data_IF_646482164299
#
_entry.id   IF_646482164299
#
_cell.length_a   1.000
_cell.length_b   1.000
_cell.length_c   1.000
_cell.angle_alpha   90.00
_cell.angle_beta   90.00
_cell.angle_gamma   90.00
#
_symmetry.space_group_name_H-M   'P 1'
#
loop_
_entity.id
_entity.type
_entity.pdbx_description
1 polymer ?
#
# COMPACT_ATOMS: atom_id res chain seq x y z
N UNK A 1 5.12 -3.82 26.94
CA UNK A 1 4.10 -2.35 26.03
C UNK A 1 3.19 -3.42 25.46
N UNK A 2 2.06 -2.98 25.56
CA UNK A 2 1.11 -3.52 24.63
C UNK A 2 1.16 -2.58 23.19
N UNK A 3 1.85 -3.62 22.13
CA UNK A 3 1.67 -3.19 20.52
C UNK A 3 0.63 -3.19 20.05
N UNK A 4 -0.64 -2.13 20.68
CA UNK A 4 -1.40 -1.93 19.93
C UNK A 4 -1.19 -1.26 18.71
N UNK A 5 -1.93 -2.79 17.50
CA UNK A 5 -1.09 -2.60 16.28
C UNK A 5 -1.58 -1.39 15.62
N UNK A 6 -0.39 -0.08 15.47
CA UNK A 6 -0.63 1.47 15.45
C UNK A 6 -1.37 1.43 14.08
N UNK A 7 -2.31 2.12 13.94
CA UNK A 7 -2.86 2.42 12.35
C UNK A 7 -1.52 3.43 11.77
N UNK A 8 -0.63 2.04 10.82
CA UNK A 8 0.28 3.14 10.01
C UNK A 8 -0.38 3.71 8.90
N UNK A 9 -1.42 3.35 8.12
CA UNK A 9 -1.90 3.91 7.42
C UNK A 9 -3.59 4.16 7.11
N UNK A 10 -3.65 5.35 6.92
CA UNK A 10 -5.32 6.09 7.27
C UNK A 10 -5.21 5.88 5.98
N UNK A 11 -7.09 5.52 5.91
CA UNK A 11 -7.86 5.95 4.60
C UNK A 11 -7.44 7.72 3.96
N UNK A 12 -7.33 7.45 2.32
CA UNK A 12 -7.51 8.82 1.63
C UNK A 12 -6.26 9.01 1.64
N UNK A 13 -4.83 8.42 2.57
CA UNK A 13 -3.57 8.55 2.77
C UNK A 13 -2.69 8.42 1.60
N UNK A 14 -2.03 9.57 0.85
CA UNK A 14 -0.82 8.65 -0.20
C UNK A 14 0.01 7.81 0.20
N UNK A 15 0.13 6.93 -0.07
CA UNK A 15 0.91 5.37 0.62
C UNK A 15 1.72 5.69 -1.15
N UNK A 16 2.92 4.64 -0.53
CA UNK A 16 3.95 3.94 -1.42
C UNK A 16 3.70 2.42 -1.48
N UNK A 17 3.89 1.99 -3.15
CA UNK A 17 3.80 0.53 -3.55
C UNK A 17 5.06 0.52 -4.16
N UNK A 18 5.58 -0.70 -3.16
CA UNK A 18 6.80 -1.00 -3.59
C UNK A 18 6.83 -2.37 -4.30
N UNK A 19 7.19 -2.69 -5.82
CA UNK A 19 7.09 -4.53 -5.77
C UNK A 19 8.92 -4.22 -6.23
N UNK A 20 9.08 -5.41 -5.23
CA UNK A 20 10.91 -6.06 -5.13
C UNK A 20 10.71 -7.53 -5.78
N UNK A 21 11.20 -8.00 -6.94
CA UNK A 21 10.88 -9.24 -7.34
C UNK A 21 12.17 -9.23 -8.59
N UNK A 22 12.85 -10.98 -8.54
CA UNK A 22 14.01 -11.15 -9.68
C UNK A 22 13.36 -10.08 -11.03
N UNK A 23 14.20 -9.38 -11.32
CA UNK A 23 13.81 -8.67 -12.81
C UNK A 23 13.09 -7.90 -12.71
N UNK A 24 12.25 -7.55 -11.89
CA UNK A 24 11.38 -5.88 -11.59
C UNK A 24 11.67 -5.58 -10.16
N UNK A 25 12.14 -4.28 -10.05
CA UNK A 25 12.14 -3.41 -9.20
C UNK A 25 11.22 -2.38 -9.59
N UNK A 26 10.18 -2.11 -8.60
CA UNK A 26 9.08 -0.43 -9.13
C UNK A 26 8.89 0.02 -7.58
N UNK A 27 8.65 1.18 -8.22
CA UNK A 27 8.00 2.08 -7.22
C UNK A 27 6.73 2.41 -7.56
N UNK A 28 5.45 3.08 -7.28
CA UNK A 28 4.22 3.86 -7.23
C UNK A 28 3.84 4.63 -5.97
N UNK A 29 2.73 5.52 -6.71
CA UNK A 29 2.42 5.94 -5.43
C UNK A 29 1.02 5.35 -6.06
N UNK A 30 -0.11 5.40 -4.73
CA UNK A 30 -1.39 5.40 -4.77
C UNK A 30 -2.15 5.99 -3.34
N UNK A 31 -3.27 5.67 -3.29
CA UNK A 31 -4.33 5.90 -2.28
C UNK A 31 -4.90 4.91 -1.47
N UNK A 32 -4.72 4.68 -0.19
CA UNK A 32 -5.44 3.76 0.48
C UNK A 32 -6.52 4.06 0.41
N UNK A 33 -7.35 3.17 0.35
CA UNK A 33 -8.80 3.33 0.81
C UNK A 33 -9.94 2.79 1.84
N UNK A 34 -8.93 2.19 2.45
CA UNK A 34 -9.30 2.19 4.30
C UNK A 34 -7.98 2.46 5.11
N UNK A 35 -8.36 2.53 6.31
CA UNK A 35 -7.43 2.23 7.13
C UNK A 35 -6.52 0.93 7.61
N UNK A 36 -5.47 0.92 7.35
CA UNK A 36 -4.63 -0.22 8.04
C UNK A 36 -3.47 -0.54 8.71
N UNK A 37 -2.61 -1.26 9.31
CA UNK A 37 -1.97 -1.52 10.70
C UNK A 37 -1.16 -2.49 9.53
N UNK A 38 0.20 -2.64 9.88
CA UNK A 38 1.56 -3.87 9.88
C UNK A 38 0.71 -4.48 9.89
N UNK A 39 0.56 -5.72 8.60
CA UNK A 39 0.50 -6.84 7.80
C UNK A 39 -0.99 -7.01 7.15
N UNK A 40 -1.41 -5.50 7.39
CA UNK A 40 -3.27 -5.88 6.76
C UNK A 40 -2.89 -5.95 5.30
N UNK A 41 -4.04 -6.38 4.70
CA UNK A 41 -4.46 -6.48 3.19
C UNK A 41 -5.32 -5.32 2.99
N UNK A 42 -4.79 -4.60 2.26
CA UNK A 42 -5.70 -3.25 2.27
C UNK A 42 -5.76 -2.66 0.90
N UNK A 43 -6.88 -2.49 0.40
CA UNK A 43 -7.52 -1.83 -1.23
C UNK A 43 -6.71 -0.48 -1.51
N UNK A 44 -5.64 -0.37 -2.53
CA UNK A 44 -5.39 0.91 -2.88
C UNK A 44 -5.39 1.18 -4.41
N UNK A 45 -5.81 2.29 -4.47
CA UNK A 45 -6.16 3.00 -5.47
C UNK A 45 -4.96 3.34 -6.38
N UNK A 46 -4.27 2.77 -7.68
CA UNK A 46 -2.82 3.24 -8.24
C UNK A 46 -3.28 4.19 -9.07
N UNK A 47 -2.84 5.26 -9.21
CA UNK A 47 -2.84 6.28 -10.44
C UNK A 47 -1.77 5.87 -11.18
N UNK A 48 -1.78 4.88 -12.19
CA UNK A 48 -0.82 4.47 -13.04
C UNK A 48 -0.62 5.48 -14.63
N UNK A 49 -1.27 6.22 -14.59
CA UNK A 49 -2.00 7.68 -15.10
C UNK A 49 -2.51 8.80 -14.89
N UNK A 50 -2.77 9.82 -15.74
CA UNK A 50 -3.77 11.15 -14.90
C UNK A 50 -5.28 10.65 -15.31
N UNK A 51 -5.13 9.34 -16.42
CA UNK A 51 -6.51 8.75 -16.78
C UNK A 51 -6.64 7.49 -16.45
N UNK A 52 -5.75 6.85 -16.37
CA UNK A 52 -6.21 5.27 -15.72
C UNK A 52 -5.66 5.19 -13.91
N UNK A 53 -6.51 4.65 -13.26
CA UNK A 53 -6.75 3.71 -12.24
C UNK A 53 -7.00 2.86 -12.31
N UNK A 54 -6.41 1.67 -11.05
CA UNK A 54 -6.61 0.76 -11.09
C UNK A 54 -6.50 0.03 -9.13
N UNK A 55 -7.33 -0.60 -9.18
CA UNK A 55 -7.43 -0.74 -7.43
C UNK A 55 -6.58 -2.13 -7.43
N UNK A 56 -6.17 -1.96 -6.33
CA UNK A 56 -5.46 -4.12 -6.33
C UNK A 56 -5.36 -3.51 -4.66
N UNK A 57 -5.24 -4.87 -4.13
CA UNK A 57 -4.75 -5.65 -3.06
C UNK A 57 -3.51 -5.45 -2.40
N UNK A 58 -2.52 -4.89 -1.20
CA UNK A 58 -1.37 -4.73 -0.95
C UNK A 58 -1.32 -4.93 0.65
N UNK A 59 -0.40 -5.39 0.91
CA UNK A 59 0.10 -5.72 2.46
C UNK A 59 0.88 -4.62 3.03
N UNK A 60 0.32 -4.02 4.25
CA UNK A 60 0.87 -3.03 5.03
C UNK A 60 2.36 -3.62 5.40
N UNK A 61 3.37 -3.04 5.44
CA UNK A 61 4.72 -2.74 5.86
C UNK A 61 5.16 -2.35 7.17
N UNK A 62 6.05 -2.63 7.36
CA UNK A 62 6.75 -2.15 8.94
C UNK A 62 7.06 -0.62 8.52
N UNK A 63 7.77 -0.15 7.19
CA UNK A 63 8.42 0.95 6.82
C UNK A 63 6.86 1.89 6.65
N UNK A 64 5.84 1.70 6.53
CA UNK A 64 4.36 2.24 6.03
C UNK A 64 4.43 1.99 4.35
N UNK A 65 5.17 1.39 3.87
CA UNK A 65 5.14 1.00 2.29
C UNK A 65 4.24 -0.42 2.49
N UNK A 66 3.91 -0.71 1.17
CA UNK A 66 3.13 -1.34 0.60
C UNK A 66 3.47 -2.49 -0.04
N UNK A 67 3.37 -3.94 -0.25
CA UNK A 67 4.32 -4.70 -1.25
C UNK A 67 2.48 -5.19 -1.96
N UNK A 68 2.15 -4.74 -3.64
CA UNK A 68 0.99 -5.74 -3.89
C UNK A 68 0.91 -7.28 -3.90
N UNK A 69 -0.01 -7.46 -3.90
CA UNK A 69 -0.52 -8.80 -3.81
C UNK A 69 -1.16 -9.12 -5.20
N UNK A 70 -0.34 -9.85 -6.04
CA UNK A 70 -0.65 -10.61 -7.28
C UNK A 70 -0.68 -12.05 -7.14
#
# INVERSE_FOLDING_TARGET
TNPKQQVVVKREQSVRVKIDRPGIIATANGTAMQDGKVGDFIKVKMQITKDSQRVIFAKVLEDGTMEPVF
#
